data_IF_406934227042
#
_entry.id   IF_406934227042
#
_cell.length_a   1.000
_cell.length_b   1.000
_cell.length_c   1.000
_cell.angle_alpha   90.00
_cell.angle_beta   90.00
_cell.angle_gamma   90.00
#
_symmetry.space_group_name_H-M   'P 1'
#
loop_
_entity.id
_entity.type
_entity.pdbx_description
1 polymer ?
#
# COMPACT_ATOMS: atom_id res chain seq x y z
N UNK A 1 -49.49 -5.35 14.09
CA UNK A 1 -48.39 -4.74 15.47
C UNK A 1 -47.12 -4.59 14.72
N UNK A 2 -46.64 -4.09 13.89
CA UNK A 2 -45.70 -4.20 12.74
C UNK A 2 -44.78 -2.84 12.60
N UNK A 3 -44.32 -2.06 13.20
CA UNK A 3 -43.72 -0.93 12.78
C UNK A 3 -42.79 -0.50 14.32
N UNK A 4 -42.03 -0.86 14.90
CA UNK A 4 -40.74 0.30 15.35
C UNK A 4 -39.46 0.05 14.95
N UNK A 5 -39.17 -1.35 14.31
CA UNK A 5 -37.64 -1.37 13.45
C UNK A 5 -36.96 -0.40 12.82
N UNK A 6 -37.83 0.10 11.56
CA UNK A 6 -37.68 1.53 10.73
C UNK A 6 -37.24 2.63 11.81
N UNK A 7 -37.81 2.68 13.08
CA UNK A 7 -37.43 3.94 13.56
C UNK A 7 -36.18 3.84 14.39
N UNK A 8 -35.79 3.52 14.78
CA UNK A 8 -34.52 2.65 14.88
C UNK A 8 -33.25 2.41 14.70
N UNK A 9 -33.75 2.05 13.57
CA UNK A 9 -32.20 2.21 12.72
C UNK A 9 -31.81 3.39 12.06
N UNK A 10 -33.17 4.39 11.76
CA UNK A 10 -33.03 5.87 11.23
C UNK A 10 -32.37 6.21 12.46
N UNK A 11 -32.70 6.33 14.18
CA UNK A 11 -32.01 6.93 14.75
C UNK A 11 -30.93 6.75 14.94
N UNK A 12 -30.52 5.51 15.14
CA UNK A 12 -29.17 5.05 15.51
C UNK A 12 -28.18 5.65 14.62
N UNK A 13 -28.83 5.46 12.56
CA UNK A 13 -28.08 6.13 11.61
C UNK A 13 -27.71 7.61 11.92
N UNK A 14 -28.40 8.25 12.27
CA UNK A 14 -28.59 9.54 12.72
C UNK A 14 -27.45 10.16 13.86
N UNK A 15 -27.80 9.43 14.87
CA UNK A 15 -26.41 9.55 15.74
C UNK A 15 -24.98 9.20 15.35
N UNK A 16 -25.13 8.07 14.46
CA UNK A 16 -24.27 8.05 13.89
C UNK A 16 -23.51 8.65 12.60
N UNK A 17 -24.46 9.27 11.65
CA UNK A 17 -23.78 10.51 11.18
C UNK A 17 -22.98 11.42 11.39
N UNK A 18 -23.97 11.79 13.12
CA UNK A 18 -23.92 13.39 13.60
C UNK A 18 -22.51 13.06 14.18
N UNK A 19 -22.57 11.98 15.45
CA UNK A 19 -21.54 11.81 15.92
C UNK A 19 -20.30 11.33 15.52
N UNK A 20 -20.29 10.35 14.53
CA UNK A 20 -18.99 9.25 14.05
C UNK A 20 -18.64 9.60 12.51
N UNK A 21 -19.97 10.02 11.79
CA UNK A 21 -19.58 11.11 10.22
C UNK A 21 -18.41 12.24 10.29
N UNK A 22 -19.10 13.61 11.39
CA UNK A 22 -18.87 14.82 11.58
C UNK A 22 -17.02 14.81 11.83
N UNK A 23 -16.67 14.47 13.15
CA UNK A 23 -15.32 14.18 13.36
C UNK A 23 -14.27 13.55 12.04
N UNK A 24 -14.75 12.33 11.35
CA UNK A 24 -14.82 11.64 10.51
C UNK A 24 -14.26 12.32 9.11
N UNK A 25 -15.25 13.66 8.77
CA UNK A 25 -14.87 14.58 8.09
C UNK A 25 -14.27 15.63 8.06
N UNK A 26 -14.11 16.14 9.76
CA UNK A 26 -13.01 17.21 9.75
C UNK A 26 -11.69 16.73 9.81
N UNK A 27 -11.77 15.41 10.21
CA UNK A 27 -10.17 14.88 10.29
C UNK A 27 -9.78 14.62 8.65
N UNK A 28 -10.77 14.24 8.01
CA UNK A 28 -10.68 14.20 6.27
C UNK A 28 -10.23 15.20 5.37
N UNK A 29 -11.05 16.80 6.08
CA UNK A 29 -10.79 18.05 5.49
C UNK A 29 -9.62 18.62 6.14
N UNK A 30 -9.12 18.34 6.92
CA UNK A 30 -7.38 18.05 7.65
C UNK A 30 -6.88 17.68 6.73
N UNK A 31 -6.29 16.66 6.55
CA UNK A 31 -6.02 15.66 6.05
C UNK A 31 -5.80 16.47 4.29
N UNK A 32 -6.87 16.51 3.69
CA UNK A 32 -7.30 17.56 2.27
C UNK A 32 -6.71 18.48 2.27
N UNK A 33 -6.73 19.43 3.57
CA UNK A 33 -5.78 20.57 3.38
C UNK A 33 -4.41 20.14 3.29
N UNK A 34 -3.88 19.72 4.10
CA UNK A 34 -2.52 19.30 4.06
C UNK A 34 -2.12 18.43 2.66
N UNK A 35 -3.00 17.93 2.07
CA UNK A 35 -2.27 17.41 1.00
C UNK A 35 -2.22 18.17 -0.11
N UNK A 36 -3.02 19.07 -0.09
CA UNK A 36 -3.01 19.92 -1.32
C UNK A 36 -1.67 21.16 -1.29
N UNK A 37 -1.29 21.57 0.55
CA UNK A 37 -0.07 22.11 0.52
C UNK A 37 0.98 21.30 0.55
N UNK A 38 1.05 19.94 0.25
CA UNK A 38 2.04 19.56 0.41
C UNK A 38 2.52 19.32 -0.95
N UNK A 39 1.11 18.92 -1.74
CA UNK A 39 1.34 18.96 -3.21
C UNK A 39 1.67 20.23 -4.04
N UNK A 40 1.64 20.94 -3.21
CA UNK A 40 2.12 22.74 -3.92
C UNK A 40 3.65 23.14 -3.55
N UNK A 41 3.70 22.21 -2.16
CA UNK A 41 5.17 21.87 -2.12
C UNK A 41 6.26 21.07 -2.68
N UNK A 42 5.39 19.97 -3.13
CA UNK A 42 6.07 18.71 -4.27
C UNK A 42 6.33 19.02 -5.53
N UNK A 43 5.64 20.34 -6.24
CA UNK A 43 5.68 21.26 -7.33
C UNK A 43 6.85 22.18 -7.62
N UNK A 44 7.02 22.52 -6.24
CA UNK A 44 8.57 23.10 -5.89
C UNK A 44 9.85 22.73 -5.68
N UNK A 45 9.42 21.56 -5.46
CA UNK A 45 10.74 20.45 -4.54
C UNK A 45 11.61 19.78 -6.06
N UNK A 46 12.81 20.13 -6.26
CA UNK A 46 14.12 19.14 -7.65
C UNK A 46 13.51 18.15 -7.22
N UNK A 47 13.61 17.10 -8.28
CA UNK A 47 13.66 15.21 -7.99
C UNK A 47 14.38 14.82 -7.05
N UNK A 48 15.54 15.14 -6.66
CA UNK A 48 16.57 14.60 -6.40
C UNK A 48 15.89 15.12 -4.46
N UNK A 49 15.79 16.32 -4.28
CA UNK A 49 14.95 16.29 -3.03
C UNK A 49 14.09 15.15 -2.60
N UNK A 50 12.80 15.67 -3.64
CA UNK A 50 11.95 14.60 -3.33
C UNK A 50 12.81 13.09 -3.28
N UNK A 51 13.49 12.24 -3.95
CA UNK A 51 13.64 11.44 -4.41
C UNK A 51 14.66 10.71 -2.53
N UNK A 52 15.54 11.88 -2.01
CA UNK A 52 16.02 11.63 -0.61
C UNK A 52 15.19 11.63 0.16
N UNK A 53 13.85 11.97 0.22
CA UNK A 53 12.50 12.25 1.33
C UNK A 53 12.44 11.21 1.23
N UNK A 54 12.23 10.40 -0.24
CA UNK A 54 10.93 9.09 -0.10
C UNK A 54 12.10 8.23 0.43
N UNK A 55 13.71 8.20 -0.12
CA UNK A 55 13.99 7.44 0.45
C UNK A 55 14.67 6.68 1.83
N UNK A 56 14.82 8.01 2.39
CA UNK A 56 14.69 8.40 4.34
C UNK A 56 13.54 7.58 4.72
N UNK A 57 12.18 8.01 3.65
CA UNK A 57 11.01 7.53 4.29
C UNK A 57 10.54 6.10 4.33
N UNK A 58 11.09 5.27 2.92
CA UNK A 58 11.82 3.78 2.51
C UNK A 58 12.58 3.07 3.56
N UNK A 59 13.49 4.34 3.85
CA UNK A 59 14.54 3.59 5.02
C UNK A 59 14.45 3.34 6.20
N UNK A 60 13.40 4.44 6.58
CA UNK A 60 13.41 3.88 8.00
C UNK A 60 11.61 3.39 8.31
N UNK A 61 10.72 3.67 7.78
CA UNK A 61 9.51 3.13 7.80
C UNK A 61 8.76 1.58 6.96
N UNK A 62 9.87 1.78 6.16
CA UNK A 62 8.87 0.46 4.70
C UNK A 62 8.80 -0.99 5.64
N UNK A 63 9.41 -1.16 5.96
CA UNK A 63 9.00 -2.74 7.30
C UNK A 63 7.33 -2.74 7.64
N UNK A 64 6.73 -1.14 7.81
CA UNK A 64 5.60 -1.56 8.04
C UNK A 64 4.85 -1.66 7.09
N UNK A 65 5.17 -1.17 5.84
CA UNK A 65 4.47 -1.18 4.52
C UNK A 65 5.15 -2.42 3.31
N UNK A 66 5.40 -3.86 3.81
CA UNK A 66 5.74 -4.31 3.18
C UNK A 66 4.85 -4.90 2.31
N UNK A 67 3.62 -4.98 1.98
CA UNK A 67 2.51 -5.44 1.67
C UNK A 67 2.79 -4.07 0.47
N UNK A 68 2.51 -3.04 0.51
CA UNK A 68 2.88 -2.17 -0.48
C UNK A 68 3.90 -1.86 -1.42
N UNK A 69 5.08 -2.51 -0.84
CA UNK A 69 6.28 -2.76 -1.83
C UNK A 69 6.38 -3.62 -1.88
N UNK A 70 5.94 -4.60 -1.63
CA UNK A 70 5.97 -5.61 -2.81
C UNK A 70 4.67 -5.64 -3.71
N UNK A 71 3.48 -4.80 -3.89
CA UNK A 71 3.14 -4.29 -4.58
C UNK A 71 3.53 -3.67 -5.57
N UNK A 72 4.43 -2.53 -5.57
CA UNK A 72 4.84 -1.84 -6.48
C UNK A 72 6.26 -2.72 -6.86
N UNK A 73 6.86 -3.47 -6.39
CA UNK A 73 7.96 -3.87 -6.61
C UNK A 73 7.39 -5.30 -8.48
N UNK A 74 6.20 -5.78 -7.56
CA UNK A 74 5.40 -6.41 -8.63
C UNK A 74 5.04 -5.78 -9.81
N UNK A 75 4.58 -4.41 -9.57
CA UNK A 75 3.98 -3.80 -10.62
C UNK A 75 5.06 -3.27 -11.52
N UNK A 76 6.69 -2.88 -10.76
CA UNK A 76 7.50 -2.56 -11.94
C UNK A 76 8.00 -4.06 -12.96
N UNK A 77 8.01 -5.19 -11.90
CA UNK A 77 8.33 -6.23 -12.72
C UNK A 77 7.56 -7.19 -13.89
N UNK A 78 6.28 -6.61 -13.58
CA UNK A 78 4.79 -7.39 -14.28
C UNK A 78 4.36 -5.93 -15.69
N UNK A 79 4.95 -4.77 -15.80
CA UNK A 79 4.67 -3.73 -16.65
C UNK A 79 4.21 -2.80 -16.16
N UNK A 80 4.66 -2.11 -15.23
CA UNK A 80 4.10 -1.07 -14.79
C UNK A 80 4.16 0.44 -14.99
N UNK A 81 4.99 0.41 -16.28
CA UNK A 81 5.83 1.05 -17.30
C UNK A 81 4.42 1.01 -18.42
N UNK A 82 3.78 -0.39 -18.68
CA UNK A 82 2.56 0.22 -19.46
C UNK A 82 1.37 0.59 -18.91
N UNK A 83 1.37 0.20 -17.55
CA UNK A 83 0.47 0.42 -16.92
C UNK A 83 0.03 2.09 -16.92
N UNK A 84 1.20 2.88 -16.34
CA UNK A 84 1.30 4.13 -16.35
C UNK A 84 0.98 4.94 -17.43
N UNK A 85 1.07 4.32 -18.97
CA UNK A 85 0.89 4.91 -20.69
C UNK A 85 -0.74 4.55 -20.57
N UNK A 86 -1.24 3.49 -19.82
CA UNK A 86 -2.83 2.80 -20.46
C UNK A 86 -3.51 4.32 -19.11
N UNK A 87 -2.66 4.07 -18.44
CA UNK A 87 -3.59 5.22 -17.13
C UNK A 87 -4.17 6.32 -18.01
N UNK A 88 -2.86 7.20 -18.53
CA UNK A 88 -2.77 8.17 -19.31
C UNK A 88 -3.88 7.94 -20.34
N UNK A 89 -3.93 7.32 -21.33
CA UNK A 89 -5.00 6.82 -22.43
C UNK A 89 -6.60 7.23 -21.30
N UNK A 90 -6.64 6.09 -20.52
CA UNK A 90 -8.42 6.57 -19.82
C UNK A 90 -8.38 7.39 -19.20
N UNK A 91 -7.44 8.00 -18.70
CA UNK A 91 -7.67 9.48 -17.74
C UNK A 91 -8.01 10.60 -19.14
N UNK A 92 -7.25 10.64 -19.90
CA UNK A 92 -7.42 11.51 -21.21
C UNK A 92 -8.96 11.43 -21.72
N UNK A 93 -9.10 10.09 -22.37
CA UNK A 93 -10.36 9.64 -23.11
C UNK A 93 -11.73 10.01 -21.59
N UNK A 94 -11.71 9.40 -20.50
CA UNK A 94 -11.91 9.51 -19.58
C UNK A 94 -12.71 11.15 -19.19
N UNK A 95 -12.06 11.86 -19.32
CA UNK A 95 -11.60 13.46 -19.18
C UNK A 95 -13.47 14.04 -19.94
N UNK A 96 -12.90 13.67 -21.92
CA UNK A 96 -13.34 14.13 -22.53
C UNK A 96 -14.99 13.96 -21.98
N UNK A 97 -14.95 12.21 -21.58
CA UNK A 97 -16.70 11.91 -21.17
C UNK A 97 -17.29 12.32 -20.12
N UNK A 98 -16.20 12.82 -19.35
CA UNK A 98 -16.97 13.31 -17.80
C UNK A 98 -17.42 14.32 -18.27
N UNK A 99 -17.02 15.47 -19.31
CA UNK A 99 -16.97 16.81 -19.47
C UNK A 99 -18.08 17.03 -20.07
N UNK A 100 -18.68 16.08 -21.20
CA UNK A 100 -18.98 15.79 -22.28
C UNK A 100 -20.51 15.80 -21.18
N UNK A 101 -20.76 14.85 -20.25
CA UNK A 101 -21.74 14.76 -19.51
C UNK A 101 -21.90 15.54 -18.53
N UNK A 102 -20.78 16.47 -17.98
CA UNK A 102 -21.02 17.84 -17.28
C UNK A 102 -22.28 18.79 -18.13
N UNK A 103 -21.57 18.93 -19.21
CA UNK A 103 -22.02 19.71 -20.10
C UNK A 103 -23.73 19.46 -20.70
N UNK A 104 -23.88 18.25 -20.66
CA UNK A 104 -25.69 17.35 -21.00
C UNK A 104 -26.28 17.58 -20.07
N UNK A 105 -25.39 17.08 -18.30
CA UNK A 105 -26.56 17.56 -17.25
C UNK A 105 -26.72 18.66 -17.29
N UNK A 106 -25.82 19.72 -17.37
CA UNK A 106 -26.65 21.07 -17.35
C UNK A 106 -27.84 21.82 -17.90
N UNK A 107 -28.27 20.85 -19.44
CA UNK A 107 -29.10 20.73 -20.58
C UNK A 107 -30.27 20.01 -19.43
N UNK A 108 -30.02 19.20 -19.35
CA UNK A 108 -30.86 17.94 -18.94
C UNK A 108 -31.57 18.41 -17.40
N UNK A 109 -30.57 18.84 -16.63
CA UNK A 109 -31.11 20.01 -15.35
C UNK A 109 -31.96 20.74 -15.91
N UNK A 110 -31.72 21.40 -16.80
CA UNK A 110 -32.91 22.79 -16.99
C UNK A 110 -34.01 22.08 -17.82
N UNK A 111 -34.52 20.89 -18.01
CA UNK A 111 -35.74 19.73 -18.84
C UNK A 111 -36.26 18.78 -17.34
N UNK A 112 -35.43 19.23 -16.16
CA UNK A 112 -35.47 17.81 -15.00
C UNK A 112 -37.00 17.82 -14.67
N UNK A 113 -38.20 17.76 -15.37
CA UNK A 113 -39.21 17.12 -14.85
C UNK A 113 -39.65 16.08 -15.21
N UNK A 114 -39.33 15.40 -16.56
CA UNK A 114 -40.19 14.48 -17.38
C UNK A 114 -38.82 12.76 -17.75
N UNK A 115 -37.90 13.15 -17.09
CA UNK A 115 -36.97 11.63 -17.53
C UNK A 115 -37.40 10.66 -16.65
N UNK A 116 -37.17 9.25 -16.62
CA UNK A 116 -36.78 7.99 -15.55
C UNK A 116 -35.43 8.10 -15.56
N UNK A 117 -35.32 7.68 -14.30
CA UNK A 117 -33.98 7.41 -14.02
C UNK A 117 -33.19 6.36 -15.20
N UNK A 118 -33.73 5.25 -15.16
CA UNK A 118 -32.72 4.46 -16.35
C UNK A 118 -32.80 4.91 -17.42
N UNK A 119 -33.74 6.29 -18.27
CA UNK A 119 -33.25 6.71 -19.40
C UNK A 119 -32.72 7.73 -19.10
N UNK A 120 -32.24 8.54 -18.32
CA UNK A 120 -31.04 9.69 -17.76
C UNK A 120 -29.78 8.98 -17.73
N UNK A 121 -29.66 7.51 -17.08
CA UNK A 121 -28.36 6.84 -17.33
C UNK A 121 -28.08 6.14 -18.62
N UNK A 122 -29.15 5.92 -19.61
CA UNK A 122 -28.62 5.75 -21.00
C UNK A 122 -28.20 6.37 -21.64
N UNK A 123 -29.19 7.87 -21.64
CA UNK A 123 -28.73 9.27 -22.42
C UNK A 123 -27.13 9.54 -21.62
N UNK A 124 -26.91 9.64 -20.78
CA UNK A 124 -25.85 10.42 -20.21
C UNK A 124 -24.40 8.88 -20.49
N UNK A 125 -25.01 7.74 -20.52
CA UNK A 125 -24.08 6.21 -21.44
C UNK A 125 -23.68 6.75 -22.79
N UNK A 126 -24.57 7.26 -23.51
CA UNK A 126 -24.54 7.91 -24.80
C UNK A 126 -23.85 8.88 -25.21
N UNK A 127 -24.12 9.96 -24.56
CA UNK A 127 -23.35 11.01 -24.86
C UNK A 127 -21.65 11.10 -24.20
N UNK A 128 -21.58 10.52 -23.30
CA UNK A 128 -20.13 9.84 -22.40
C UNK A 128 -19.55 8.88 -23.86
N UNK A 129 -20.70 7.61 -24.48
CA UNK A 129 -19.80 7.26 -25.57
C UNK A 129 -19.14 7.84 -27.03
N UNK A 130 -20.42 8.96 -26.98
CA UNK A 130 -20.35 9.53 -28.13
C UNK A 130 -19.23 10.66 -28.33
N UNK A 131 -18.88 10.89 -26.93
CA UNK A 131 -17.42 11.88 -26.53
C UNK A 131 -16.29 11.87 -26.70
N UNK A 132 -16.28 9.81 -26.87
CA UNK A 132 -15.18 9.16 -26.63
C UNK A 132 -14.49 9.12 -27.80
N UNK A 133 -13.00 9.34 -28.39
CA UNK A 133 -12.57 9.90 -29.55
C UNK A 133 -12.06 8.25 -30.21
N UNK A 134 -11.28 7.76 -28.83
CA UNK A 134 -11.15 6.19 -29.56
C UNK A 134 -11.39 5.16 -28.62
N UNK A 135 -12.99 4.52 -28.73
CA UNK A 135 -13.05 3.90 -27.65
C UNK A 135 -12.26 2.21 -27.85
N UNK A 136 -11.55 1.97 -28.73
CA UNK A 136 -10.97 0.77 -29.01
C UNK A 136 -9.92 0.48 -28.29
N UNK A 137 -8.87 1.73 -28.41
CA UNK A 137 -7.87 2.42 -27.39
C UNK A 137 -8.32 2.48 -26.05
N UNK A 138 -9.09 2.72 -25.61
CA UNK A 138 -9.97 3.11 -24.22
C UNK A 138 -10.40 1.66 -23.85
N UNK A 139 -11.27 0.46 -24.21
CA UNK A 139 -10.91 -0.71 -24.00
C UNK A 139 -9.84 -1.36 -23.68
N UNK A 140 -8.98 -1.46 -24.59
CA UNK A 140 -7.69 -2.31 -24.32
C UNK A 140 -6.86 -1.67 -23.11
N UNK A 141 -6.84 -0.10 -23.02
CA UNK A 141 -6.27 0.14 -22.12
C UNK A 141 -6.42 0.08 -20.62
N UNK A 142 -7.93 -0.34 -20.43
CA UNK A 142 -8.83 -0.76 -19.54
C UNK A 142 -8.49 -2.10 -18.84
N UNK A 143 -8.86 -2.94 -19.79
CA UNK A 143 -8.27 -4.32 -19.95
C UNK A 143 -6.74 -4.97 -19.36
N UNK A 144 -5.88 -4.21 -20.08
CA UNK A 144 -4.65 -4.13 -19.23
C UNK A 144 -4.39 -3.50 -17.91
N UNK A 145 -5.02 -2.72 -17.73
CA UNK A 145 -4.72 -2.18 -15.99
C UNK A 145 -5.64 -2.95 -15.72
N UNK A 146 -6.66 -4.04 -15.83
CA UNK A 146 -6.97 -5.00 -15.11
C UNK A 146 -6.33 -5.78 -15.04
N UNK A 147 -5.76 -6.43 -16.56
CA UNK A 147 -4.61 -7.72 -16.19
C UNK A 147 -3.33 -7.18 -15.29
N UNK A 148 -2.88 -5.86 -15.37
CA UNK A 148 -1.41 -5.77 -14.37
C UNK A 148 -1.99 -5.94 -13.52
N UNK A 149 -3.21 -5.49 -12.60
CA UNK A 149 -3.75 -5.17 -11.41
C UNK A 149 -4.03 -6.67 -11.30
N UNK A 150 -4.30 -8.04 -11.66
CA UNK A 150 -4.60 -9.18 -11.03
C UNK A 150 -3.42 -9.94 -11.28
N UNK A 151 -2.34 -9.81 -12.21
CA UNK A 151 -0.91 -10.08 -12.18
C UNK A 151 -0.34 -9.80 -10.81
N UNK A 152 -0.88 -8.30 -10.74
CA UNK A 152 0.37 -7.97 -9.25
C UNK A 152 -0.53 -8.53 -8.05
N UNK A 153 -1.76 -8.84 -7.97
CA UNK A 153 -2.38 -9.14 -6.73
C UNK A 153 -2.19 -10.74 -6.85
N UNK A 154 -2.13 -11.69 -8.00
CA UNK A 154 -1.75 -13.12 -7.95
C UNK A 154 0.02 -13.30 -7.69
N UNK A 155 0.68 -12.51 -8.07
CA UNK A 155 2.12 -12.81 -7.36
C UNK A 155 2.24 -12.46 -5.85
N UNK A 156 1.62 -11.24 -5.69
CA UNK A 156 1.64 -11.50 -4.13
C UNK A 156 1.11 -12.74 -3.60
N UNK A 157 -0.07 -12.77 -3.94
CA UNK A 157 -0.79 -13.82 -3.27
C UNK A 157 -0.16 -15.27 -2.94
N UNK A 158 0.81 -15.19 -4.23
CA UNK A 158 1.86 -16.57 -4.41
C UNK A 158 2.84 -16.65 -3.72
N UNK A 159 3.37 -15.75 -3.66
CA UNK A 159 4.32 -15.46 -2.58
C UNK A 159 3.82 -15.43 -1.08
N UNK A 160 2.77 -14.82 -0.75
CA UNK A 160 2.25 -14.98 0.87
C UNK A 160 1.91 -16.13 0.94
N UNK A 161 1.44 -17.03 -0.17
CA UNK A 161 0.74 -18.32 0.40
C UNK A 161 1.98 -19.43 0.37
N UNK A 162 3.27 -19.42 -0.54
CA UNK A 162 4.37 -20.67 -0.47
C UNK A 162 5.17 -20.23 1.00
N UNK A 163 5.36 -18.92 1.07
CA UNK A 163 5.78 -18.25 3.06
C UNK A 163 4.67 -19.14 4.21
N UNK A 164 3.67 -19.40 3.69
CA UNK A 164 2.42 -19.80 4.75
C UNK A 164 2.85 -20.95 4.86
N UNK A 165 2.59 -21.81 3.48
CA UNK A 165 2.85 -22.79 3.50
C UNK A 165 3.85 -23.89 3.94
N UNK A 166 5.14 -23.46 3.72
CA UNK A 166 6.27 -23.86 4.13
C UNK A 166 6.23 -23.85 6.15
N UNK A 167 5.71 -22.53 6.59
CA UNK A 167 5.88 -22.59 7.81
C UNK A 167 4.98 -23.42 8.50
N UNK A 168 3.76 -23.88 7.64
CA UNK A 168 2.81 -24.77 8.26
C UNK A 168 3.37 -26.17 8.40
N UNK A 169 4.54 -26.29 6.98
CA UNK A 169 4.44 -27.50 7.00
C UNK A 169 5.98 -27.79 8.09
N UNK A 170 6.37 -26.88 8.14
CA UNK A 170 7.35 -27.45 9.23
C UNK A 170 7.11 -26.97 10.92
N UNK A 171 5.66 -25.98 10.87
CA UNK A 171 5.43 -26.60 11.98
C UNK A 171 4.34 -28.06 12.07
N UNK A 172 3.79 -28.70 11.08
CA UNK A 172 3.37 -29.86 11.76
C UNK A 172 4.51 -30.57 12.23
N UNK A 173 5.54 -30.77 11.91
CA UNK A 173 6.72 -31.67 12.25
C UNK A 173 6.88 -31.34 13.75
N UNK A 174 6.25 -30.49 14.06
CA UNK A 174 6.36 -30.16 15.55
C UNK A 174 4.94 -30.64 16.40
N UNK A 175 4.24 -30.48 15.59
CA UNK A 175 2.63 -30.91 16.32
C UNK A 175 3.17 -31.95 17.64
N UNK A 176 3.48 -33.43 16.72
CA UNK A 176 3.41 -34.55 17.75
C UNK A 176 4.43 -34.55 19.12
N UNK A 177 5.55 -34.08 18.78
CA UNK A 177 6.42 -33.28 20.18
C UNK A 177 5.60 -32.38 21.07
N UNK A 178 5.00 -31.71 20.31
CA UNK A 178 4.44 -30.21 20.96
C UNK A 178 2.96 -31.24 21.63
N UNK A 179 2.45 -32.04 21.16
CA UNK A 179 1.12 -32.94 22.17
C UNK A 179 2.04 -33.71 22.99
N UNK A 180 2.97 -34.25 22.72
CA UNK A 180 3.59 -35.07 24.02
C UNK A 180 3.70 -34.37 24.82
N UNK A 181 4.58 -33.05 25.03
CA UNK A 181 4.65 -32.45 26.01
C UNK A 181 4.04 -31.77 26.63
N UNK A 182 2.72 -31.34 25.92
CA UNK A 182 1.75 -30.03 26.29
C UNK A 182 0.12 -30.99 26.87
N UNK A 183 0.77 -32.16 25.79
CA UNK A 183 -1.15 -32.64 25.98
C UNK A 183 -1.44 -33.48 27.66
N UNK A 184 -0.37 -33.78 29.01
CA UNK A 184 -0.55 -34.13 29.84
C UNK A 184 -1.03 -33.06 30.68
N UNK A 185 -0.57 -31.96 30.40
CA UNK A 185 -1.10 -30.82 31.39
C UNK A 185 -2.22 -30.23 30.62
N UNK A 186 -2.82 -30.17 29.47
CA UNK A 186 -3.92 -29.71 28.87
C UNK A 186 -5.29 -30.52 29.23
N UNK A 187 -5.11 -31.66 29.42
CA UNK A 187 -5.77 -32.92 29.47
C UNK A 187 -6.27 -32.63 30.83
N UNK A 188 -5.14 -32.12 32.21
CA UNK A 188 -5.39 -32.03 33.61
C UNK A 188 -6.54 -31.08 33.68
N UNK A 189 -5.88 -29.63 32.73
CA UNK A 189 -7.31 -28.42 33.21
C UNK A 189 -8.31 -28.85 32.43
N UNK A 190 -8.28 -29.32 31.21
CA UNK A 190 -10.10 -29.33 30.55
C UNK A 190 -10.59 -30.77 30.52
N UNK A 191 -10.32 -31.59 32.17
CA UNK A 191 -11.51 -32.65 32.20
C UNK A 191 -11.73 -33.61 31.65
N UNK A 192 -11.96 -34.61 31.69
CA UNK A 192 -12.42 -36.13 31.29
C UNK A 192 -13.22 -36.10 29.95
N UNK A 193 -14.28 -35.06 30.09
CA UNK A 193 -15.38 -35.27 29.19
C UNK A 193 -14.67 -34.10 27.81
N UNK A 194 -13.52 -33.86 27.83
CA UNK A 194 -13.05 -32.60 26.89
C UNK A 194 -11.73 -32.66 26.13
N UNK A 195 -11.16 -33.70 26.60
CA UNK A 195 -9.36 -34.67 26.16
C UNK A 195 -9.10 -34.60 24.96
N UNK A 196 -10.53 -34.80 24.19
CA UNK A 196 -10.08 -35.66 22.59
C UNK A 196 -10.26 -33.99 21.76
N UNK A 197 -10.19 -32.62 22.52
CA UNK A 197 -9.83 -31.89 22.01
C UNK A 197 -8.44 -31.05 22.31
N UNK A 198 -7.91 -32.10 22.58
CA UNK A 198 -6.62 -31.46 23.53
C UNK A 198 -5.43 -31.52 22.09
N UNK A 199 -5.65 -32.35 21.33
CA UNK A 199 -4.94 -32.76 19.75
C UNK A 199 -5.00 -31.52 19.33
N UNK A 200 -6.59 -30.89 18.93
CA UNK A 200 -7.10 -30.10 17.95
C UNK A 200 -6.19 -28.67 18.46
N UNK A 201 -6.53 -28.63 19.42
CA UNK A 201 -6.11 -27.15 20.03
C UNK A 201 -4.70 -26.73 19.87
N UNK A 202 -3.98 -27.61 20.20
CA UNK A 202 -1.91 -27.62 20.15
C UNK A 202 -2.19 -27.35 18.98
N UNK A 203 -2.84 -28.22 18.00
CA UNK A 203 -2.26 -28.10 16.69
C UNK A 203 -2.74 -26.75 15.77
N UNK A 204 -3.67 -26.45 16.21
CA UNK A 204 -4.04 -25.09 16.14
C UNK A 204 -3.72 -24.04 16.37
N UNK A 205 -3.31 -23.97 17.95
CA UNK A 205 -2.67 -23.01 18.43
C UNK A 205 -0.54 -23.05 17.94
N UNK A 206 -0.08 -24.33 17.54
CA UNK A 206 1.02 -24.60 17.12
C UNK A 206 1.17 -23.41 15.40
N UNK A 207 -0.36 -23.86 15.01
CA UNK A 207 -0.22 -23.61 13.34
C UNK A 207 -0.34 -22.05 13.59
N UNK A 208 -1.14 -21.67 14.22
CA UNK A 208 -1.32 -20.11 14.65
C UNK A 208 0.09 -19.22 14.92
N UNK A 209 0.84 -20.15 15.93
CA UNK A 209 1.70 -19.44 16.05
C UNK A 209 3.12 -19.38 14.32
N UNK A 210 2.99 -20.77 13.85
CA UNK A 210 3.53 -20.53 12.56
C UNK A 210 3.62 -19.55 11.64
N UNK A 211 2.23 -19.18 11.79
CA UNK A 211 1.51 -17.72 11.29
C UNK A 211 1.80 -16.33 11.05
N UNK A 212 2.41 -16.43 12.89
CA UNK A 212 2.78 -14.93 13.44
C UNK A 212 4.38 -15.50 13.08
N UNK A 213 5.23 -16.24 13.19
CA UNK A 213 6.49 -16.23 12.85
C UNK A 213 6.56 -15.93 11.22
N UNK A 214 5.92 -16.49 10.69
CA UNK A 214 5.80 -16.37 8.91
C UNK A 214 6.06 -14.91 8.94
N UNK A 215 4.59 -14.44 9.44
CA UNK A 215 4.51 -12.69 8.89
C UNK A 215 5.63 -12.02 9.65
N UNK A 216 6.48 -12.52 10.56
CA UNK A 216 7.17 -11.96 11.25
C UNK A 216 8.96 -11.69 10.24
N UNK A 217 8.96 -12.93 9.58
CA UNK A 217 10.18 -13.04 8.77
C UNK A 217 9.75 -12.39 7.75
N UNK A 218 8.96 -12.56 7.41
CA UNK A 218 8.14 -11.51 5.90
C UNK A 218 8.61 -10.10 6.13
N UNK A 219 8.17 -9.37 7.08
CA UNK A 219 8.48 -8.16 7.73
C UNK A 219 9.67 -7.76 7.64
N UNK A 220 10.66 -8.49 8.22
CA UNK A 220 12.01 -8.44 8.23
C UNK A 220 12.61 -8.27 6.98
N UNK A 221 12.44 -9.48 6.11
CA UNK A 221 13.02 -9.52 4.77
C UNK A 221 12.77 -8.18 3.73
N UNK A 222 11.40 -7.50 4.26
CA UNK A 222 11.07 -6.49 4.03
C UNK A 222 11.33 -5.36 4.27
N UNK A 223 11.67 -4.98 5.61
CA UNK A 223 12.77 -4.17 6.30
C UNK A 223 13.66 -4.02 6.06
N UNK A 224 14.58 -5.28 5.55
CA UNK A 224 16.24 -5.14 4.79
C UNK A 224 15.91 -4.12 3.57
N UNK A 225 15.86 -4.90 3.19
CA UNK A 225 15.22 -4.94 1.33
C UNK A 225 14.89 -3.42 0.91
N UNK A 226 13.96 -2.61 2.31
CA UNK A 226 13.47 -1.24 2.04
C UNK A 226 14.25 -0.17 2.48
N UNK A 227 15.43 -1.13 4.07
CA UNK A 227 16.20 -0.15 4.21
C UNK A 227 17.48 0.50 3.49
N UNK A 228 17.99 -1.12 2.56
CA UNK A 228 18.97 -0.88 1.60
C UNK A 228 18.10 0.35 0.06
N UNK A 229 17.35 -0.42 0.10
CA UNK A 229 16.75 0.47 -1.32
C UNK A 229 16.50 2.02 -1.14
N UNK A 230 15.70 2.18 0.34
CA UNK A 230 16.10 3.52 0.93
C UNK A 230 17.23 4.55 0.91
N UNK A 231 18.05 3.45 1.70
CA UNK A 231 19.72 4.07 1.98
C UNK A 231 20.31 4.79 0.63
N UNK A 232 19.83 3.72 -0.80
CA UNK A 232 20.58 4.09 -1.94
C UNK A 232 19.73 5.12 -2.89
N UNK A 233 18.82 5.02 -2.73
CA UNK A 233 17.78 6.18 -3.83
C UNK A 233 18.38 7.32 -2.56
N UNK A 234 18.57 7.94 -1.42
CA UNK A 234 19.23 8.85 -0.98
C UNK A 234 20.43 9.21 -1.25
N UNK A 235 21.26 8.28 -0.62
CA UNK A 235 22.75 8.36 -1.15
C UNK A 235 22.80 9.14 -2.78
N UNK A 236 22.20 8.53 -3.43
CA UNK A 236 22.07 8.59 -4.78
C UNK A 236 21.67 10.41 -5.15
N UNK A 237 20.89 10.97 -4.36
CA UNK A 237 19.90 12.07 -4.55
C UNK A 237 20.85 12.75 -4.21
N UNK A 238 21.84 12.47 -2.65
CA UNK A 238 22.72 13.21 -2.36
C UNK A 238 24.12 13.79 -2.73
N UNK A 239 24.24 12.93 -3.86
CA UNK A 239 25.42 12.95 -4.48
C UNK A 239 24.97 13.98 -6.01
N UNK A 240 23.97 13.27 -6.30
CA UNK A 240 23.50 14.22 -7.21
C UNK A 240 23.20 16.26 -7.19
N UNK A 241 22.76 16.66 -5.76
CA UNK A 241 22.74 17.55 -5.32
C UNK A 241 23.88 18.00 -5.52
N UNK A 242 24.95 17.26 -4.71
CA UNK A 242 26.70 17.37 -4.75
C UNK A 242 27.00 18.03 -5.68
N UNK A 243 26.72 17.14 -6.94
CA UNK A 243 27.38 17.47 -8.58
C UNK A 243 26.45 18.48 -8.86
N UNK A 244 25.69 19.15 -9.09
CA UNK A 244 24.70 20.37 -9.54
C UNK A 244 25.17 21.43 -8.83
N UNK A 245 25.39 21.44 -7.25
CA UNK A 245 26.01 22.39 -6.83
C UNK A 245 27.51 22.98 -7.25
N UNK A 246 28.01 22.13 -7.67
CA UNK A 246 29.51 22.02 -7.79
C UNK A 246 30.37 21.53 -6.38
N UNK A 247 29.77 20.88 -5.66
CA UNK A 247 30.51 20.50 -4.10
C UNK A 247 31.83 19.25 -4.72
N UNK A 248 31.12 18.51 -5.64
CA UNK A 248 32.20 17.62 -5.99
C UNK A 248 33.38 17.95 -6.37
N UNK A 249 33.51 18.95 -6.83
CA UNK A 249 34.85 20.21 -7.42
C UNK A 249 35.67 20.34 -6.63
N UNK A 250 35.08 20.69 -5.35
CA UNK A 250 36.35 21.11 -3.98
C UNK A 250 36.86 19.56 -3.28
N UNK A 251 36.14 18.19 -3.55
CA UNK A 251 36.51 17.73 -2.81
C UNK A 251 37.79 16.89 -3.29
N UNK A 252 38.69 16.22 -2.42
CA UNK A 252 40.14 16.24 -2.57
C UNK A 252 39.78 14.52 -3.97
N UNK A 253 40.88 14.93 -4.69
CA UNK A 253 40.83 13.83 -5.52
C UNK A 253 41.10 12.34 -4.98
N UNK A 254 41.56 12.37 -3.80
CA UNK A 254 41.96 11.24 -3.01
C UNK A 254 40.60 10.36 -2.36
N UNK A 255 39.28 11.13 -2.40
CA UNK A 255 37.93 10.29 -2.42
C UNK A 255 37.11 10.14 -3.89
N UNK A 256 37.74 11.41 -4.56
CA UNK A 256 36.78 11.05 -5.28
C UNK A 256 37.48 11.50 -7.31
N UNK A 257 37.51 10.39 -8.13
CA UNK A 257 38.49 10.52 -9.47
C UNK A 257 37.24 11.70 -10.14
N UNK A 258 37.98 12.59 -10.52
CA UNK A 258 37.12 13.64 -11.41
C UNK A 258 37.22 13.18 -13.31
N UNK A 259 36.24 13.40 -14.02
CA UNK A 259 35.26 13.76 -13.44
C UNK A 259 34.28 12.81 -12.88
N UNK A 260 33.61 13.50 -11.75
CA UNK A 260 32.51 12.24 -11.03
C UNK A 260 31.68 11.46 -11.45
N UNK A 261 31.91 10.42 -11.73
CA UNK A 261 30.99 9.35 -12.00
C UNK A 261 30.78 8.97 -11.07
N UNK A 262 29.10 8.53 -10.90
CA UNK A 262 28.44 8.27 -10.30
C UNK A 262 28.95 6.52 -9.44
N UNK A 263 28.80 6.12 -10.88
CA UNK A 263 28.78 4.38 -10.83
C UNK A 263 30.22 3.64 -10.78
N UNK A 264 31.09 4.42 -10.87
CA UNK A 264 32.72 4.17 -10.01
C UNK A 264 33.03 4.73 -8.99
N UNK A 265 32.28 5.17 -8.17
CA UNK A 265 32.82 5.93 -6.28
C UNK A 265 32.17 5.02 -5.71
N UNK A 266 32.42 4.51 -4.62
CA UNK A 266 32.21 3.57 -3.16
C UNK A 266 31.47 4.92 -2.37
N UNK A 267 31.49 5.73 -2.63
CA UNK A 267 31.22 7.12 -1.67
C UNK A 267 29.20 6.74 -1.34
N UNK A 268 28.79 6.31 -2.82
CA UNK A 268 27.55 6.28 -2.81
C UNK A 268 26.52 5.03 -1.48
N UNK A 269 27.80 3.87 -1.81
CA UNK A 269 28.03 3.00 -0.61
C UNK A 269 28.29 3.61 0.71
N UNK A 270 28.96 3.64 0.73
CA UNK A 270 29.56 4.26 2.36
C UNK A 270 28.39 5.24 2.73
N UNK A 271 27.77 6.22 2.12
CA UNK A 271 26.58 7.11 2.13
C UNK A 271 25.04 6.02 2.86
N UNK A 272 25.27 4.85 1.89
CA UNK A 272 23.92 4.28 1.23
C UNK A 272 23.29 3.09 2.52
N UNK A 273 24.55 2.20 2.68
CA UNK A 273 24.91 0.92 3.93
C UNK A 273 24.55 1.51 5.20
N UNK A 274 25.54 2.09 5.63
CA UNK A 274 25.27 3.17 7.34
C UNK A 274 23.86 3.49 7.31
N UNK A 275 23.15 4.27 6.77
CA UNK A 275 21.93 4.73 6.70
C UNK A 275 21.20 3.44 6.76
N UNK A 276 21.26 2.38 5.91
CA UNK A 276 20.28 1.59 5.92
C UNK A 276 20.24 0.66 7.25
N UNK A 277 21.53 0.57 7.27
CA UNK A 277 21.83 0.03 8.84
C UNK A 277 21.19 0.37 9.87
N UNK A 278 20.87 1.88 9.84
CA UNK A 278 20.26 2.43 11.08
C UNK A 278 18.89 2.47 10.82
N UNK A 279 18.23 2.21 9.53
CA UNK A 279 16.81 2.55 9.57
C UNK A 279 16.44 1.10 9.75
N UNK A 280 17.21 0.04 9.46
CA UNK A 280 16.77 -1.57 9.48
C UNK A 280 16.72 -1.46 11.12
N UNK A 281 17.68 -1.17 12.20
CA UNK A 281 18.01 -1.20 13.55
C UNK A 281 16.68 -0.54 14.06
N UNK A 282 16.73 0.68 13.66
CA UNK A 282 14.90 1.53 14.19
C UNK A 282 14.10 0.72 13.85
N UNK A 283 13.47 0.36 12.18
CA UNK A 283 12.59 -0.37 12.29
C UNK A 283 12.11 -1.85 13.42
N UNK A 284 13.67 -2.37 13.56
CA UNK A 284 13.55 -4.13 14.00
C UNK A 284 13.16 -3.23 15.59
N UNK A 285 13.86 -2.70 16.13
CA UNK A 285 13.57 -2.02 17.82
C UNK A 285 12.31 -1.34 17.67
N UNK A 286 11.76 -0.71 16.76
CA UNK A 286 10.24 -0.52 16.65
C UNK A 286 9.17 -1.30 16.71
N UNK A 287 9.41 -2.71 16.28
CA UNK A 287 8.58 -3.91 16.05
C UNK A 287 8.31 -3.48 14.64
N UNK A 288 8.52 -2.80 14.30
CA UNK A 288 7.91 -2.73 12.72
C UNK A 288 6.69 -1.38 12.78
N UNK A 289 6.26 -1.04 13.92
CA UNK A 289 5.07 0.10 14.17
C UNK A 289 5.49 1.54 14.19
N UNK A 290 4.43 1.83 13.34
CA UNK A 290 4.97 3.44 13.11
C UNK A 290 4.94 4.39 14.76
N UNK A 291 5.90 5.13 14.91
CA UNK A 291 5.72 5.84 16.21
C UNK A 291 4.64 7.30 15.62
N UNK A 292 4.26 7.84 17.09
CA UNK A 292 3.56 8.92 16.91
C UNK A 292 4.26 10.36 16.61
N UNK A 293 4.49 10.88 15.70
CA UNK A 293 3.18 11.28 14.67
C UNK A 293 3.79 10.79 13.32
N UNK A 294 3.78 9.75 13.38
CA UNK A 294 3.99 9.22 12.00
C UNK A 294 3.04 7.98 11.46
N UNK A 295 1.91 7.51 12.28
CA UNK A 295 1.19 6.68 12.40
C UNK A 295 -0.79 7.55 11.67
N UNK A 296 -0.16 8.87 11.93
CA UNK A 296 -1.32 9.98 11.43
C UNK A 296 -0.94 10.49 9.91
N UNK A 297 0.77 10.70 9.98
CA UNK A 297 1.14 11.22 8.53
C UNK A 297 1.33 10.44 7.47
N UNK A 298 1.39 8.96 7.92
CA UNK A 298 1.10 7.89 6.59
C UNK A 298 0.17 7.05 6.68
N UNK A 299 -1.54 7.14 7.67
CA UNK A 299 -2.40 6.99 7.79
C UNK A 299 -3.12 6.15 6.52
N UNK A 300 -2.71 7.36 4.96
CA UNK A 300 -3.62 6.79 3.47
C UNK A 300 -2.67 5.44 3.03
N UNK A 301 -1.14 5.98 3.47
CA UNK A 301 -0.51 4.77 3.32
C UNK A 301 -0.85 3.17 4.20
N UNK A 302 -1.32 3.53 5.30
CA UNK A 302 -1.38 2.44 6.48
C UNK A 302 -2.64 1.62 5.55
N UNK A 303 -3.83 2.95 5.47
CA UNK A 303 -5.43 2.01 4.81
C UNK A 303 -4.92 1.44 3.48
N UNK A 304 -3.81 1.54 2.52
CA UNK A 304 -3.63 0.92 1.26
C UNK A 304 -2.45 -0.23 1.51
N UNK A 305 -2.11 -0.40 2.90
CA UNK A 305 -1.16 -1.54 3.32
C UNK A 305 -2.54 -2.04 3.51
N UNK A 306 -3.37 -1.94 4.58
CA UNK A 306 -4.78 -3.15 4.91
C UNK A 306 -5.07 -3.89 4.34
N UNK A 307 -5.34 -2.98 3.37
CA UNK A 307 -6.34 -3.22 1.66
C UNK A 307 -5.38 -4.00 1.42
N UNK A 308 -4.53 -3.87 0.87
CA UNK A 308 -3.58 -4.82 0.04
C UNK A 308 -3.41 -6.12 0.93
N UNK A 309 -3.38 -6.30 1.75
CA UNK A 309 -3.07 -7.60 2.67
C UNK A 309 -4.12 -8.20 3.06
N UNK A 310 -5.64 -7.45 2.74
CA UNK A 310 -7.11 -8.16 3.25
C UNK A 310 -7.00 -8.61 1.45
N UNK A 311 -6.88 -8.00 0.28
CA UNK A 311 -6.88 -8.80 -0.65
C UNK A 311 -5.91 -9.87 -1.01
N UNK A 312 -4.73 -10.11 -0.50
CA UNK A 312 -3.81 -10.82 -0.15
C UNK A 312 -4.39 -12.15 0.56
N UNK A 313 -5.07 -12.07 1.46
CA UNK A 313 -5.44 -12.81 2.74
C UNK A 313 -6.99 -13.84 2.13
N UNK A 314 -7.56 -12.89 1.34
CA UNK A 314 -9.08 -13.33 0.43
C UNK A 314 -8.84 -14.50 -0.51
#
# INVERSE_FOLDING_TARGET
>A
RDQPLRGQLMQGLELFLKYGLTPLLYVARVYFWVAVRLYEAYKLLPMNILSAIFGVGLCFFGGTFYAAIAAVEAARLFGGEALWRHLQVCWHEGALAVAAVQAEGQVVAAEALELSGGQYVRRMAFVAMVAMKDPHAFQESANCLLGIYFTVIATMSYQFAQTVSIALASCSMCTLPATRLLGPTMKWVMGPDLEHWVPALIDTAVKLMAVIIAAFIQAIVSAVYSSIRGGRMFAAALLEIAAERGWMDQVPDSLVTKPFDADQSYIDEAIAYPLAAAGFYMQFTSGFTLPFPFNIILLPLSIVEWFLRLQVYT
#
